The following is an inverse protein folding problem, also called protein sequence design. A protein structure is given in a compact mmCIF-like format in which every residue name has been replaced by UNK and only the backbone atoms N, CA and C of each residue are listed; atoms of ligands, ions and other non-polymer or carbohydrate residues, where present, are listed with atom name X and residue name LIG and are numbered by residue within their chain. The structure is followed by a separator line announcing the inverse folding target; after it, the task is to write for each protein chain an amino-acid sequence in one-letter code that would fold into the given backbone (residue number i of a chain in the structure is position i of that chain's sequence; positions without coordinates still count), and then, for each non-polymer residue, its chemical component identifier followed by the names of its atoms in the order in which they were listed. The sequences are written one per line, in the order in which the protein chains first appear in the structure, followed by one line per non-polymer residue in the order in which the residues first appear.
data_IF_711117825875
#
_entry.id   IF_711117825875
#
_cell.length_a   1.000
_cell.length_b   1.000
_cell.length_c   1.000
_cell.angle_alpha   90.00
_cell.angle_beta   90.00
_cell.angle_gamma   90.00
#
_symmetry.space_group_name_H-M   'P 1'
#
loop_
_entity.id
_entity.type
_entity.pdbx_description
1 polymer ?
#
# COMPACT_ATOMS: atom_id res chain seq x y z
N UNK A 1 -23.64 -9.13 35.72
CA UNK A 1 -23.14 -10.08 34.29
C UNK A 1 -21.55 -8.89 33.74
N UNK A 2 -20.91 -9.33 35.14
CA UNK A 2 -19.45 -9.08 35.48
C UNK A 2 -18.45 -10.20 34.59
N UNK A 3 -17.74 -9.50 33.91
CA UNK A 3 -16.07 -10.52 33.48
C UNK A 3 -16.03 -11.71 32.78
N UNK A 4 -16.69 -11.52 31.23
CA UNK A 4 -16.18 -11.83 30.09
C UNK A 4 -14.57 -11.47 29.97
N UNK A 5 -13.65 -12.50 30.22
CA UNK A 5 -12.27 -11.71 30.40
C UNK A 5 -11.40 -11.47 28.92
N UNK A 6 -11.01 -9.84 28.88
CA UNK A 6 -10.19 -9.85 28.28
C UNK A 6 -8.69 -10.40 28.94
N UNK A 7 -8.27 -11.61 28.54
CA UNK A 7 -7.04 -11.90 29.13
C UNK A 7 -6.38 -10.67 28.66
N UNK A 8 -5.99 -9.57 29.29
CA UNK A 8 -4.70 -8.89 29.37
C UNK A 8 -3.38 -9.38 28.96
N UNK A 9 -2.99 -9.87 28.13
CA UNK A 9 -1.25 -10.95 28.08
C UNK A 9 -0.61 -9.24 27.86
N UNK A 10 0.45 -9.13 28.70
CA UNK A 10 1.29 -8.43 29.06
C UNK A 10 2.18 -8.00 28.00
N UNK A 11 2.31 -6.55 27.66
CA UNK A 11 3.55 -5.84 26.83
C UNK A 11 3.73 -6.22 25.58
N UNK A 12 3.22 -7.52 24.84
CA UNK A 12 3.33 -8.07 23.77
C UNK A 12 2.70 -7.01 22.29
N UNK A 13 3.92 -7.55 21.70
CA UNK A 13 3.91 -6.86 19.77
C UNK A 13 2.67 -7.07 19.60
N UNK A 14 2.06 -8.43 19.70
CA UNK A 14 0.78 -8.65 19.18
C UNK A 14 -0.74 -8.18 20.17
N UNK A 15 -2.00 -8.07 19.74
CA UNK A 15 -2.90 -7.88 20.07
C UNK A 15 -4.22 -8.70 19.56
N UNK A 16 -4.58 -9.62 20.33
CA UNK A 16 -5.84 -10.49 20.08
C UNK A 16 -7.14 -10.04 20.41
N UNK A 17 -8.00 -10.07 19.26
CA UNK A 17 -9.03 -9.34 19.83
C UNK A 17 -10.20 -11.13 19.41
N UNK A 18 -10.97 -11.83 19.84
CA UNK A 18 -11.17 -12.53 20.26
C UNK A 18 -12.86 -13.29 20.89
N UNK A 19 -13.90 -13.45 20.34
CA UNK A 19 -15.18 -13.86 20.30
C UNK A 19 -15.52 -15.02 19.73
N UNK A 20 -15.84 -15.95 20.41
CA UNK A 20 -15.92 -17.12 19.83
C UNK A 20 -17.21 -17.27 18.33
N UNK A 21 -16.83 -17.88 17.30
CA UNK A 21 -17.84 -17.46 15.95
C UNK A 21 -18.03 -16.13 15.59
N UNK A 22 -17.93 -15.06 16.20
CA UNK A 22 -17.86 -13.68 15.43
C UNK A 22 -16.58 -13.43 15.20
N UNK A 23 -16.03 -13.25 15.82
CA UNK A 23 -14.39 -12.43 15.57
C UNK A 23 -13.09 -12.88 16.26
N UNK A 24 -12.54 -13.43 15.05
CA UNK A 24 -10.55 -13.63 15.68
C UNK A 24 -9.65 -13.21 14.86
N UNK A 25 -9.28 -11.87 15.68
CA UNK A 25 -8.17 -10.87 14.46
C UNK A 25 -7.15 -10.64 15.88
N UNK A 26 -6.20 -10.99 15.06
CA UNK A 26 -4.51 -10.79 15.73
C UNK A 26 -3.87 -9.13 14.79
N UNK A 27 -3.91 -8.40 15.71
CA UNK A 27 -2.83 -7.03 15.43
C UNK A 27 -0.95 -7.53 15.87
N UNK A 28 -0.45 -7.20 14.47
CA UNK A 28 0.79 -7.27 15.30
C UNK A 28 1.29 -6.17 14.91
N UNK A 29 2.35 -5.63 15.36
CA UNK A 29 3.19 -4.00 15.42
C UNK A 29 4.31 -3.97 15.54
N UNK A 30 5.25 -5.48 16.18
CA UNK A 30 6.28 -5.58 16.12
C UNK A 30 6.97 -6.18 14.38
N UNK A 31 8.24 -5.27 14.08
CA UNK A 31 8.59 -5.57 13.12
C UNK A 31 9.26 -6.73 12.91
N UNK A 32 9.29 -7.58 13.82
CA UNK A 32 10.83 -8.96 13.90
C UNK A 32 9.11 -10.16 13.14
N UNK A 33 8.23 -10.00 14.34
CA UNK A 33 6.55 -10.95 14.25
C UNK A 33 6.41 -10.41 12.40
N UNK A 34 6.08 -9.53 12.42
CA UNK A 34 5.38 -9.21 11.16
C UNK A 34 6.61 -9.88 9.85
N UNK A 35 8.15 -9.92 10.24
CA UNK A 35 8.72 -10.34 9.51
C UNK A 35 8.73 -12.27 9.24
N UNK A 36 8.34 -12.54 10.56
CA UNK A 36 8.04 -13.77 10.50
C UNK A 36 7.18 -14.45 10.15
N UNK A 37 5.96 -13.65 10.33
CA UNK A 37 4.26 -13.89 10.23
C UNK A 37 4.25 -13.77 8.09
N UNK A 38 4.91 -12.89 7.69
CA UNK A 38 5.19 -12.75 6.00
C UNK A 38 5.62 -13.54 5.27
N UNK A 39 6.49 -14.65 5.80
CA UNK A 39 7.47 -15.37 5.15
C UNK A 39 6.86 -16.91 5.41
N UNK A 40 5.85 -17.27 6.77
CA UNK A 40 4.82 -18.61 7.55
C UNK A 40 4.29 -18.68 6.71
N UNK A 41 4.10 -19.60 5.58
CA UNK A 41 3.44 -20.95 4.80
C UNK A 41 2.11 -20.97 5.63
N UNK A 42 1.75 -21.05 6.60
CA UNK A 42 0.65 -20.96 7.59
C UNK A 42 -0.17 -19.48 7.16
N UNK A 43 0.11 -18.69 6.90
CA UNK A 43 -0.62 -17.57 6.58
C UNK A 43 -0.79 -17.01 5.22
N UNK A 44 -1.92 -16.84 4.92
CA UNK A 44 -1.63 -16.96 3.06
C UNK A 44 -2.76 -15.44 2.50
N UNK A 45 -2.80 -14.98 1.62
CA UNK A 45 -4.38 -14.01 1.03
C UNK A 45 -5.50 -15.43 0.14
N UNK A 46 -5.53 -16.45 0.58
CA UNK A 46 -5.86 -17.33 0.21
C UNK A 46 -8.01 -16.92 0.46
N UNK A 47 -7.79 -16.01 1.66
CA UNK A 47 -9.09 -16.10 1.66
C UNK A 47 -10.57 -16.93 1.71
N UNK A 48 -10.31 -18.09 2.44
CA UNK A 48 -10.94 -19.21 2.41
C UNK A 48 -12.20 -18.37 3.32
N UNK A 49 -13.36 -18.76 2.89
CA UNK A 49 -14.64 -18.32 3.31
C UNK A 49 -14.60 -19.22 4.66
N UNK A 50 -13.66 -20.13 5.53
CA UNK A 50 -14.19 -20.08 6.51
C UNK A 50 -13.44 -19.39 7.69
N UNK A 51 -14.35 -19.79 8.89
CA UNK A 51 -13.92 -18.83 9.76
C UNK A 51 -14.78 -17.61 10.39
N UNK A 52 -14.99 -17.20 11.93
CA UNK A 52 -15.34 -15.91 12.29
C UNK A 52 -16.29 -15.28 11.72
N UNK A 53 -17.32 -14.95 11.74
CA UNK A 53 -18.55 -13.84 10.72
C UNK A 53 -17.96 -12.99 10.57
N UNK A 54 -17.39 -12.29 11.02
CA UNK A 54 -16.91 -10.66 11.16
C UNK A 54 -15.21 -10.85 10.64
N UNK A 55 -14.45 -11.92 10.05
CA UNK A 55 -13.55 -12.12 9.86
C UNK A 55 -13.95 -12.19 8.06
N UNK A 56 -14.82 -13.24 7.93
CA UNK A 56 -15.63 -13.20 6.74
C UNK A 56 -16.42 -12.30 6.14
N UNK A 57 -16.50 -11.43 6.92
CA UNK A 57 -17.39 -10.47 6.11
C UNK A 57 -15.96 -9.23 5.58
N UNK A 58 -15.18 -9.51 6.60
CA UNK A 58 -14.01 -8.59 5.89
C UNK A 58 -13.31 -8.46 4.74
N UNK A 59 -13.22 -10.18 4.75
CA UNK A 59 -12.28 -10.58 3.51
C UNK A 59 -13.16 -10.56 2.30
N UNK A 60 -14.47 -10.91 2.42
CA UNK A 60 -15.38 -10.69 1.29
C UNK A 60 -15.66 -8.83 0.97
N UNK A 61 -15.61 -8.19 1.63
CA UNK A 61 -15.37 -6.98 1.06
C UNK A 61 -14.13 -6.36 0.82
N UNK A 62 -12.75 -6.61 1.27
CA UNK A 62 -11.52 -6.49 0.50
C UNK A 62 -11.66 -7.32 -1.00
N UNK A 63 -11.85 -8.41 -0.89
CA UNK A 63 -12.19 -9.67 -2.17
C UNK A 63 -13.10 -8.84 -3.25
N UNK A 64 -14.32 -7.69 -2.40
CA UNK A 64 -15.07 -7.33 -3.60
C UNK A 64 -14.23 -5.93 -3.98
N UNK A 65 -13.84 -4.92 -3.38
CA UNK A 65 -12.82 -3.75 -3.73
C UNK A 65 -11.70 -4.69 -4.11
N UNK A 66 -11.26 -4.89 -4.71
CA UNK A 66 -9.81 -5.16 -5.09
C UNK A 66 -9.79 -6.54 -5.84
N UNK A 67 -10.95 -6.78 -6.82
CA UNK A 67 -11.55 -7.44 -7.90
C UNK A 67 -12.22 -6.49 -8.89
N UNK A 68 -12.43 -7.24 -9.98
CA UNK A 68 -12.92 -6.87 -11.44
C UNK A 68 -13.14 -7.70 -12.27
N UNK A 69 -14.60 -8.20 -12.26
CA UNK A 69 -14.91 -9.01 -13.61
C UNK A 69 -14.22 -10.28 -12.66
N UNK A 70 -14.72 -10.57 -11.60
CA UNK A 70 -13.96 -11.74 -10.94
C UNK A 70 -12.64 -12.17 -11.18
N UNK A 71 -11.87 -11.27 -11.57
CA UNK A 71 -10.39 -11.35 -11.45
C UNK A 71 -10.01 -10.71 -10.08
N UNK A 72 -9.30 -11.32 -9.49
CA UNK A 72 -8.57 -10.54 -8.07
C UNK A 72 -7.41 -9.62 -8.52
N UNK A 73 -7.41 -8.96 -7.61
CA UNK A 73 -6.02 -7.65 -8.16
C UNK A 73 -4.89 -8.71 -7.69
N UNK A 74 -3.90 -8.35 -8.18
CA UNK A 74 -2.25 -9.33 -8.07
C UNK A 74 -1.66 -9.80 -6.72
N UNK A 75 -2.18 -7.67 -5.51
CA UNK A 75 -1.96 -7.50 -4.29
C UNK A 75 -2.70 -8.64 -3.52
N UNK A 76 -4.09 -9.30 -3.83
CA UNK A 76 -4.80 -10.60 -3.41
C UNK A 76 -4.78 -11.85 -3.83
N UNK A 77 -3.75 -12.16 -4.59
CA UNK A 77 -3.27 -13.58 -5.14
C UNK A 77 -3.05 -14.53 -3.99
N UNK A 78 -3.40 -15.52 -3.69
CA UNK A 78 -2.76 -16.07 -3.06
C UNK A 78 -1.35 -16.61 -3.09
N UNK A 79 -0.62 -16.99 -1.92
CA UNK A 79 0.56 -17.59 -2.65
C UNK A 79 1.02 -18.99 -3.47
N UNK A 80 -0.17 -20.06 -3.20
CA UNK A 80 -0.59 -20.95 -4.35
C UNK A 80 -0.53 -20.66 -5.74
N UNK A 81 -1.07 -18.94 -6.14
CA UNK A 81 -1.65 -19.12 -7.57
C UNK A 81 -0.30 -18.94 -8.13
N UNK A 82 -0.61 -19.83 -9.30
CA UNK A 82 0.65 -20.54 -9.88
C UNK A 82 1.12 -19.26 -11.16
N UNK A 83 0.18 -18.57 -11.62
CA UNK A 83 0.21 -17.51 -12.43
C UNK A 83 0.96 -16.13 -11.51
N UNK A 84 1.00 -16.07 -10.09
CA UNK A 84 1.09 -14.72 -9.23
C UNK A 84 2.76 -14.68 -9.25
N UNK A 85 3.87 -15.66 -9.13
CA UNK A 85 4.97 -15.24 -8.83
C UNK A 85 5.58 -14.81 -10.76
N UNK A 86 5.17 -15.50 -11.49
CA UNK A 86 5.30 -15.13 -13.04
C UNK A 86 5.53 -13.78 -13.43
N UNK A 87 3.88 -13.38 -12.77
CA UNK A 87 3.69 -11.77 -12.82
C UNK A 87 3.83 -10.38 -12.07
N UNK A 88 4.80 -11.14 -10.81
CA UNK A 88 5.53 -10.25 -9.88
C UNK A 88 6.84 -10.07 -10.71
N UNK A 89 7.30 -10.94 -11.13
CA UNK A 89 9.03 -10.84 -11.38
C UNK A 89 8.54 -10.23 -12.53
N UNK A 90 8.06 -10.58 -13.51
CA UNK A 90 7.52 -9.67 -14.89
C UNK A 90 7.18 -7.94 -14.14
N UNK A 91 6.26 -7.47 -13.17
CA UNK A 91 6.38 -6.49 -13.12
C UNK A 91 7.38 -6.15 -12.42
N UNK A 92 8.00 -6.84 -11.35
CA UNK A 92 9.13 -6.46 -10.90
C UNK A 92 10.53 -5.70 -11.91
N UNK A 93 10.63 -6.46 -13.27
CA UNK A 93 12.12 -6.82 -13.90
C UNK A 93 11.73 -5.24 -14.82
N UNK A 94 10.43 -5.03 -15.46
CA UNK A 94 9.38 -3.73 -16.09
C UNK A 94 9.77 -2.37 -15.15
N UNK A 95 9.12 -2.40 -13.63
CA UNK A 95 9.40 -1.55 -12.57
C UNK A 95 11.36 -0.81 -12.15
N UNK A 96 12.04 -2.31 -12.25
CA UNK A 96 13.22 -1.84 -12.26
C UNK A 96 14.11 -0.96 -13.48
N UNK A 97 13.51 -1.40 -14.31
CA UNK A 97 14.34 -0.78 -15.61
C UNK A 97 14.01 0.50 -15.88
N UNK A 98 12.58 0.46 -15.58
CA UNK A 98 12.17 2.25 -15.23
C UNK A 98 12.48 3.11 -13.56
N UNK A 99 12.87 2.14 -12.85
CA UNK A 99 13.53 2.82 -11.83
C UNK A 99 15.23 3.74 -12.29
N UNK A 100 15.67 2.59 -13.14
CA UNK A 100 16.75 3.43 -14.02
C UNK A 100 16.77 4.76 -14.81
N UNK A 101 15.68 4.36 -15.44
CA UNK A 101 15.08 5.45 -16.39
C UNK A 101 14.85 7.12 -15.58
N UNK A 102 14.12 7.15 -14.36
CA UNK A 102 14.01 7.75 -13.86
C UNK A 102 15.04 8.54 -12.90
N UNK A 103 16.28 7.98 -12.65
CA UNK A 103 17.06 8.55 -12.08
C UNK A 103 18.22 9.00 -13.39
N UNK A 104 17.91 8.84 -14.37
CA UNK A 104 18.61 9.48 -15.33
C UNK A 104 17.60 10.34 -16.48
N UNK A 105 16.69 10.54 -16.29
CA UNK A 105 15.43 11.35 -17.08
C UNK A 105 15.07 12.13 -16.17
N UNK A 106 14.95 13.68 -16.84
CA UNK A 106 14.67 14.68 -15.91
C UNK A 106 13.27 15.36 -15.96
N UNK A 107 13.20 14.99 -17.44
CA UNK A 107 11.87 15.91 -18.03
C UNK A 107 10.31 15.69 -17.02
N UNK A 108 10.23 14.58 -16.42
CA UNK A 108 9.07 14.21 -15.55
C UNK A 108 8.95 13.93 -14.89
N UNK A 109 10.11 14.86 -13.94
CA UNK A 109 10.25 14.87 -11.94
C UNK A 109 10.05 16.33 -12.08
N UNK A 110 10.32 17.31 -13.13
CA UNK A 110 10.74 18.76 -12.52
C UNK A 110 9.18 19.09 -12.16
N UNK A 111 7.99 18.94 -12.46
CA UNK A 111 6.68 19.30 -12.32
C UNK A 111 6.63 19.00 -10.69
N UNK A 112 7.21 17.70 -10.17
CA UNK A 112 7.08 16.92 -8.88
C UNK A 112 7.89 17.54 -7.52
N UNK A 113 9.03 18.22 -8.70
CA UNK A 113 10.25 19.01 -8.04
C UNK A 113 9.94 20.43 -7.44
N UNK A 114 9.33 21.31 -8.41
CA UNK A 114 8.70 22.40 -8.38
C UNK A 114 7.98 22.78 -7.03
N UNK A 115 6.62 21.35 -7.06
CA UNK A 115 5.24 20.75 -6.10
C UNK A 115 6.24 21.04 -4.54
N UNK A 116 7.31 20.52 -4.82
CA UNK A 116 8.12 20.32 -3.48
C UNK A 116 8.67 21.60 -2.77
N UNK A 117 9.65 21.88 -3.94
CA UNK A 117 9.59 23.39 -3.88
C UNK A 117 9.49 24.90 -3.51
N UNK A 118 7.70 24.13 -3.54
CA UNK A 118 6.83 25.48 -3.01
C UNK A 118 5.92 25.74 -4.23
N UNK A 119 5.81 25.61 -5.20
CA UNK A 119 5.18 25.89 -6.08
C UNK A 119 3.79 24.70 -6.66
N UNK A 120 2.70 25.03 -6.32
CA UNK A 120 1.51 24.72 -6.97
C UNK A 120 0.81 23.88 -5.56
N UNK A 121 -0.51 23.77 -5.63
CA UNK A 121 -1.61 23.17 -5.22
C UNK A 121 -1.72 21.96 -4.63
N UNK A 122 -2.44 21.16 -3.64
CA UNK A 122 -2.38 19.99 -3.48
C UNK A 122 -2.63 18.87 -4.54
N UNK A 123 -4.14 19.37 -4.78
CA UNK A 123 -4.68 19.05 -6.21
C UNK A 123 -4.20 18.77 -7.31
N UNK A 124 -2.80 19.79 -7.50
CA UNK A 124 -1.73 19.37 -8.79
C UNK A 124 -0.81 18.20 -8.48
N UNK A 125 -0.40 17.77 -7.01
CA UNK A 125 0.44 16.57 -7.05
C UNK A 125 -0.36 15.07 -6.99
N UNK A 126 -1.56 14.91 -6.72
CA UNK A 126 -2.41 13.97 -6.67
C UNK A 126 -2.22 13.82 -8.64
N UNK A 127 -2.54 14.36 -9.14
CA UNK A 127 -2.79 14.28 -10.43
C UNK A 127 -1.33 14.14 -11.13
N UNK A 128 -0.36 14.86 -10.93
CA UNK A 128 1.10 15.09 -11.13
C UNK A 128 1.49 13.09 -10.92
N UNK A 129 1.46 12.39 -9.72
CA UNK A 129 1.47 11.76 -8.89
C UNK A 129 0.86 10.50 -10.03
N UNK A 130 -0.43 10.71 -10.14
CA UNK A 130 -1.28 9.59 -11.26
C UNK A 130 -1.12 9.39 -12.05
N UNK A 131 -0.30 10.85 -13.05
CA UNK A 131 0.32 11.17 -14.36
C UNK A 131 1.69 9.85 -14.23
N UNK A 132 2.53 9.95 -13.24
CA UNK A 132 4.04 9.22 -13.34
C UNK A 132 3.91 7.66 -13.06
N UNK A 133 2.92 7.69 -11.87
CA UNK A 133 2.28 6.20 -11.87
C UNK A 133 1.55 5.57 -13.14
N UNK A 134 0.61 5.95 -14.12
CA UNK A 134 -0.01 5.63 -15.06
C UNK A 134 1.08 5.97 -16.30
N UNK A 135 1.71 6.09 -16.39
CA UNK A 135 2.65 6.08 -17.52
C UNK A 135 3.72 4.68 -17.27
N UNK A 136 4.02 4.01 -16.23
CA UNK A 136 4.65 2.93 -16.14
C UNK A 136 3.98 1.81 -17.11
N UNK A 137 2.35 2.11 -16.70
CA UNK A 137 1.72 0.92 -17.34
C UNK A 137 1.18 1.19 -18.94
N UNK A 138 0.97 2.70 -19.04
CA UNK A 138 0.64 2.54 -20.50
C UNK A 138 1.29 4.25 -20.87
N UNK A 139 2.02 4.51 -21.60
CA UNK A 139 3.45 5.85 -21.83
C UNK A 139 2.11 6.93 -22.19
N UNK A 140 1.16 6.43 -23.10
CA UNK A 140 0.09 7.79 -23.30
C UNK A 140 -0.67 8.14 -21.59
N UNK A 141 -0.54 7.63 -21.22
CA UNK A 141 -1.56 7.88 -19.78
C UNK A 141 -1.43 9.01 -19.69
N UNK A 142 -2.89 9.96 -19.47
CA UNK A 142 -3.47 11.30 -18.81
C UNK A 142 -3.92 11.24 -17.91
N UNK A 143 -3.48 11.57 -16.74
CA UNK A 143 -4.52 11.56 -15.51
C UNK A 143 -5.26 12.80 -15.33
N UNK A 144 -6.70 12.47 -15.10
CA UNK A 144 -8.11 13.56 -15.24
C UNK A 144 -7.95 13.18 -13.91
N UNK A 145 -9.24 14.55 -13.27
CA UNK A 145 -10.07 14.40 -12.31
C UNK A 145 -10.84 13.56 -12.04
N UNK A 146 -11.31 13.23 -13.13
CA UNK A 146 -12.00 12.05 -13.29
C UNK A 146 -11.50 10.52 -12.81
N UNK A 147 -10.35 10.00 -13.51
CA UNK A 147 -9.24 9.34 -12.79
C UNK A 147 -9.39 9.18 -11.31
N UNK A 148 -8.58 10.45 -10.93
CA UNK A 148 -8.18 11.15 -9.56
C UNK A 148 -9.47 10.42 -8.75
N UNK A 149 -10.86 11.15 -9.11
CA UNK A 149 -11.95 10.81 -8.50
C UNK A 149 -12.78 9.45 -8.30
N UNK A 150 -12.21 8.53 -9.13
CA UNK A 150 -12.24 7.17 -9.25
C UNK A 150 -10.97 6.63 -8.12
N UNK A 151 -10.11 6.55 -8.79
CA UNK A 151 -9.06 6.49 -7.70
C UNK A 151 -9.77 6.42 -5.77
N UNK A 152 -9.71 7.88 -5.39
CA UNK A 152 -10.14 8.18 -4.12
C UNK A 152 -12.07 7.16 -3.88
N UNK A 153 -12.49 7.27 -4.33
CA UNK A 153 -13.72 6.15 -4.26
C UNK A 153 -13.12 4.80 -4.17
N UNK A 154 -12.03 4.36 -4.67
CA UNK A 154 -11.90 2.50 -4.16
C UNK A 154 -11.08 2.53 -3.04
N UNK A 155 -10.21 3.97 -2.69
CA UNK A 155 -9.80 3.70 -1.46
C UNK A 155 -10.25 3.96 -0.10
N UNK A 156 -11.75 4.90 -0.84
CA UNK A 156 -12.56 4.86 0.56
C UNK A 156 -13.31 3.95 0.81
N UNK A 157 -13.53 3.31 -0.10
CA UNK A 157 -14.28 2.15 -0.02
C UNK A 157 -13.44 0.60 0.48
N UNK A 158 -12.47 0.81 0.61
CA UNK A 158 -11.23 -0.03 1.20
C UNK A 158 -11.36 0.77 2.93
N UNK A 159 -11.35 1.88 3.30
CA UNK A 159 -10.73 1.96 4.90
C UNK A 159 -12.20 2.44 4.98
N UNK A 160 -14.01 2.54 5.01
CA UNK A 160 -15.04 2.75 4.95
C UNK A 160 -15.37 1.45 6.01
N UNK A 161 -15.80 2.08 7.52
CA UNK A 161 -16.77 1.37 7.95
C UNK A 161 -18.29 1.79 7.95
N UNK A 162 -18.68 2.66 7.01
CA UNK A 162 -20.19 2.95 7.18
C UNK A 162 -20.71 1.90 5.79
N UNK A 163 -21.59 0.80 6.76
CA UNK A 163 -22.32 -0.05 5.62
C UNK A 163 -23.79 0.67 4.42
N UNK A 164 -24.00 1.78 5.31
CA UNK A 164 -24.93 2.25 4.64
C UNK A 164 -24.37 2.95 3.14
N UNK A 165 -22.78 3.82 2.90
CA UNK A 165 -22.35 4.50 1.95
C UNK A 165 -21.76 3.15 1.14
N UNK A 166 -21.57 1.94 1.50
CA UNK A 166 -20.94 1.01 0.98
C UNK A 166 -22.03 0.07 0.15
N UNK A 167 -23.43 0.15 0.59
CA UNK A 167 -24.22 -0.20 0.03
C UNK A 167 -24.95 0.60 -1.05
N UNK A 168 -24.68 1.48 -0.74
CA UNK A 168 -25.26 2.49 -1.87
C UNK A 168 -24.70 3.27 -3.29
N UNK A 169 -23.02 2.74 -3.10
CA UNK A 169 -22.35 2.70 -3.85
C UNK A 169 -22.69 1.19 -4.73
N UNK A 170 -22.80 0.12 -3.86
CA UNK A 170 -23.04 -1.26 -4.80
C UNK A 170 -24.32 -1.22 -5.14
N UNK A 171 -25.20 -0.90 -4.48
CA UNK A 171 -26.32 -0.74 -5.24
C UNK A 171 -26.42 0.27 -6.70
N UNK A 172 -25.73 1.49 -6.73
CA UNK A 172 -25.60 2.38 -7.66
C UNK A 172 -24.44 1.87 -9.08
N UNK A 173 -23.80 0.68 -8.88
CA UNK A 173 -22.58 0.45 -9.69
C UNK A 173 -21.88 1.17 -9.83
N UNK A 174 -21.11 2.36 -8.95
CA UNK A 174 -20.41 3.40 -9.15
C UNK A 174 -18.97 2.95 -8.36
N UNK A 175 -18.37 2.04 -7.88
CA UNK A 175 -17.64 1.58 -7.44
C UNK A 175 -17.32 0.36 -8.59
N UNK A 176 -18.25 0.10 -9.32
CA UNK A 176 -17.47 -1.09 -10.74
C UNK A 176 -17.09 0.00 -11.61
N UNK A 177 -17.79 0.47 -11.65
CA UNK A 177 -17.56 1.96 -12.87
C UNK A 177 -16.13 2.79 -12.68
N UNK A 178 -16.18 3.34 -11.16
CA UNK A 178 -14.55 3.25 -10.89
C UNK A 178 -13.87 2.94 -11.56
N UNK A 179 -13.79 1.27 -11.40
CA UNK A 179 -12.67 0.47 -10.89
C UNK A 179 -11.96 0.04 -12.39
N UNK A 180 -13.28 -0.24 -13.82
CA UNK A 180 -13.73 0.05 -15.14
C UNK A 180 -13.01 0.90 -15.60
N UNK A 181 -13.57 2.15 -15.24
CA UNK A 181 -12.28 3.43 -15.88
C UNK A 181 -11.27 3.30 -15.69
N UNK A 182 -10.65 3.12 -14.29
CA UNK A 182 -9.00 3.11 -13.74
C UNK A 182 -8.63 2.05 -14.68
N UNK A 183 -9.49 0.41 -15.23
CA UNK A 183 -8.57 -0.24 -15.88
C UNK A 183 -8.73 -0.30 -17.40
N UNK A 184 -9.49 0.65 -17.82
CA UNK A 184 -9.43 0.82 -19.46
C UNK A 184 -8.29 1.92 -19.53
N UNK A 185 -7.99 2.75 -18.58
CA UNK A 185 -6.83 3.74 -18.52
C UNK A 185 -5.59 2.89 -18.63
N UNK A 186 -5.33 2.15 -18.16
CA UNK A 186 -4.40 1.25 -17.90
C UNK A 186 -4.06 -0.81 -18.86
N UNK A 187 -5.15 -0.03 -20.06
CA UNK A 187 -5.24 -1.48 -20.80
C UNK A 187 -5.71 -2.64 -20.10
N UNK A 188 -6.28 -2.31 -19.16
CA UNK A 188 -6.82 -3.60 -18.09
C UNK A 188 -5.88 -4.74 -17.67
N UNK A 189 -4.69 -3.74 -17.04
CA UNK A 189 -3.27 -4.54 -16.11
C UNK A 189 -3.76 -3.85 -14.97
N UNK A 190 -4.23 -4.87 -13.95
CA UNK A 190 -5.00 -5.21 -12.90
C UNK A 190 -3.75 -4.58 -11.57
N UNK A 191 -2.34 -4.44 -12.17
CA UNK A 191 -1.69 -4.26 -11.24
C UNK A 191 -1.08 -2.57 -11.51
N UNK A 192 -1.90 -1.99 -12.66
CA UNK A 192 -1.92 -0.44 -12.76
C UNK A 192 -2.94 -0.31 -12.00
N UNK A 193 -4.10 -0.81 -12.30
CA UNK A 193 -5.88 -0.26 -11.54
C UNK A 193 -5.10 -0.10 -9.75
N UNK A 194 -4.17 -1.05 -9.36
CA UNK A 194 -4.17 -0.82 -7.79
C UNK A 194 -2.81 0.01 -7.84
N UNK A 195 -1.95 0.13 -8.71
CA UNK A 195 -0.79 1.05 -8.20
C UNK A 195 -1.59 2.93 -8.58
N UNK A 196 -2.61 2.75 -9.45
CA UNK A 196 -3.03 4.20 -9.59
C UNK A 196 -4.84 4.50 -7.83
N UNK A 197 -4.46 3.72 -7.41
CA UNK A 197 -5.19 3.20 -6.21
C UNK A 197 -4.56 3.71 -5.19
N UNK A 198 -3.67 2.51 -4.51
CA UNK A 198 -2.53 2.33 -3.21
C UNK A 198 -1.59 3.27 -3.39
N UNK A 199 -0.56 2.60 -4.29
CA UNK A 199 0.83 3.66 -4.46
C UNK A 199 0.60 4.86 -4.77
N UNK A 200 -0.09 5.57 -5.34
CA UNK A 200 -0.49 7.36 -5.52
C UNK A 200 -0.86 7.61 -3.98
N UNK A 201 -1.60 7.12 -2.88
CA UNK A 201 -1.44 7.55 -2.37
C UNK A 201 -0.62 7.76 -1.24
N UNK A 202 0.32 6.44 -1.18
CA UNK A 202 1.61 6.62 -0.28
C UNK A 202 2.87 7.53 -0.90
N UNK A 203 2.87 7.47 -1.89
CA UNK A 203 3.65 8.77 -3.14
C UNK A 203 3.35 10.15 -2.64
N UNK A 204 1.96 10.10 -2.75
CA UNK A 204 1.40 11.75 -2.46
C UNK A 204 1.89 12.08 -1.00
N UNK A 205 1.54 10.99 0.47
CA UNK A 205 2.12 11.23 1.20
C UNK A 205 3.46 11.24 1.94
N UNK A 206 4.11 10.55 1.09
CA UNK A 206 5.86 10.95 0.81
C UNK A 206 6.15 12.26 0.18
N UNK A 207 5.72 12.82 -0.92
CA UNK A 207 6.19 14.25 -1.05
C UNK A 207 5.73 15.16 -0.21
N UNK A 208 4.82 14.98 -0.11
CA UNK A 208 4.22 16.18 1.71
C UNK A 208 4.70 15.79 2.44
N UNK A 209 5.87 15.20 2.71
CA UNK A 209 6.66 15.43 3.77
C UNK A 209 8.04 15.67 3.71
N UNK A 210 8.34 15.28 2.02
CA UNK A 210 9.74 16.12 1.31
C UNK A 210 9.36 17.37 1.42
N UNK A 211 8.39 17.84 1.40
CA UNK A 211 8.30 19.73 1.01
C UNK A 211 8.27 20.11 2.63
N UNK A 212 8.15 19.24 3.57
CA UNK A 212 8.04 20.02 4.98
C UNK A 212 9.50 19.57 4.96
N UNK A 213 10.31 19.20 4.83
CA UNK A 213 11.50 18.63 4.76
C UNK A 213 12.63 19.76 3.69
N UNK A 214 12.01 19.87 2.90
CA UNK A 214 12.63 20.84 2.00
C UNK A 214 12.32 22.50 2.48
N UNK A 215 11.14 22.93 3.05
CA UNK A 215 10.96 23.86 3.79
C UNK A 215 11.56 24.44 5.04
N UNK A 216 12.28 23.27 5.50
CA UNK A 216 13.06 23.76 6.99
C UNK A 216 14.51 24.00 6.10
N UNK A 217 15.37 25.26 6.27
CA UNK A 217 16.69 25.28 5.90
C UNK A 217 17.85 24.45 6.50
N UNK A 218 17.60 24.30 7.66
CA UNK A 218 18.42 23.49 8.52
C UNK A 218 18.39 22.04 8.49
N UNK A 219 17.26 21.55 7.80
CA UNK A 219 16.63 20.18 8.07
C UNK A 219 17.84 19.91 6.43
N UNK A 220 17.56 20.95 5.51
CA UNK A 220 17.50 20.62 4.28
C UNK A 220 19.00 20.97 3.95
N UNK A 221 19.81 21.63 4.44
CA UNK A 221 21.57 21.37 4.61
C UNK A 221 22.11 20.45 5.22
N UNK A 222 21.25 19.58 6.17
CA UNK A 222 21.88 18.96 7.36
C UNK A 222 21.93 17.29 6.73
N UNK A 223 20.61 17.20 6.43
CA UNK A 223 19.90 15.40 5.94
C UNK A 223 20.48 15.39 4.52
N UNK A 224 21.21 13.71 4.59
CA UNK A 224 21.57 13.23 3.27
C UNK A 224 20.43 12.71 2.46
N UNK A 225 20.73 12.75 1.12
CA UNK A 225 19.14 12.27 0.00
C UNK A 225 18.99 11.50 0.50
N UNK A 226 19.47 9.85 1.06
CA UNK A 226 19.26 8.61 1.02
C UNK A 226 18.44 8.85 2.84
N UNK A 227 18.50 9.61 3.70
CA UNK A 227 17.84 10.08 4.55
C UNK A 227 16.64 10.73 4.46
N UNK A 228 16.56 11.60 3.93
CA UNK A 228 15.47 12.26 3.27
C UNK A 228 14.86 11.49 2.48
N UNK A 229 15.18 10.46 1.42
CA UNK A 229 14.24 9.46 1.15
C UNK A 229 13.70 8.78 1.75
N UNK A 230 14.16 8.07 2.97
CA UNK A 230 13.66 7.53 3.61
C UNK A 230 12.90 7.65 4.68
N UNK A 231 12.55 8.94 4.66
CA UNK A 231 11.64 9.98 5.86
C UNK A 231 10.55 9.94 5.19
N UNK A 232 10.46 9.52 3.63
CA UNK A 232 9.55 10.12 2.61
C UNK A 232 8.92 8.42 2.53
N UNK A 233 9.09 7.82 2.75
CA UNK A 233 8.61 6.39 2.32
C UNK A 233 7.51 6.30 3.51
N UNK A 234 6.41 5.66 2.95
CA UNK A 234 5.61 5.17 3.39
C UNK A 234 4.95 3.83 3.11
N UNK A 235 4.68 3.00 4.39
CA UNK A 235 4.13 1.78 3.95
C UNK A 235 2.82 1.74 3.79
N UNK A 236 1.79 0.65 3.40
CA UNK A 236 0.56 0.55 3.45
C UNK A 236 0.10 0.69 5.25
N UNK A 237 -0.64 1.23 5.92
CA UNK A 237 -1.50 1.19 7.05
C UNK A 237 -1.26 -0.18 7.40
N UNK A 238 -1.72 -1.18 6.73
CA UNK A 238 -2.10 -2.73 7.22
C UNK A 238 -2.08 -3.29 6.02
N UNK A 239 -2.00 -4.51 6.50
CA UNK A 239 -1.61 -6.02 5.53
C UNK A 239 -2.60 -6.84 5.65
N UNK A 240 -3.29 -7.73 5.45
CA UNK A 240 -3.83 -8.76 6.18
C UNK A 240 -3.25 -10.14 5.99
N UNK A 241 -3.36 -10.86 6.34
CA UNK A 241 -3.09 -12.28 6.23
C UNK A 241 -4.42 -13.60 6.85
N UNK A 242 -4.68 -14.36 6.11
CA UNK A 242 -5.78 -15.59 6.69
C UNK A 242 -5.02 -16.84 7.10
N UNK A 243 -4.79 -17.48 8.71
CA UNK A 243 -4.42 -18.32 9.03
C UNK A 243 -5.25 -19.66 7.97
N UNK A 244 -4.37 -20.20 7.34
CA UNK A 244 -4.43 -21.63 6.86
C UNK A 244 -5.11 -22.85 7.68
N UNK A 245 -4.31 -23.07 8.75
CA UNK A 245 -4.17 -23.86 10.00
C UNK A 245 -4.45 -23.16 11.24
N UNK A 246 -4.23 -23.95 12.49
CA UNK A 246 -4.39 -23.21 13.71
C UNK A 246 -3.17 -23.81 14.03
N UNK A 247 -2.91 -23.12 14.87
CA UNK A 247 -1.65 -22.88 15.82
C UNK A 247 -0.68 -21.75 16.64
N UNK A 248 0.40 -21.40 16.93
CA UNK A 248 0.90 -19.87 17.81
C UNK A 248 1.99 -19.68 17.31
N UNK A 249 1.80 -17.88 17.43
CA UNK A 249 3.12 -17.07 16.60
C UNK A 249 3.62 -15.66 17.67
N UNK A 250 4.69 -16.00 17.69
CA UNK A 250 4.79 -14.83 19.13
C UNK A 250 4.44 -15.19 20.24
N UNK A 251 4.14 -16.31 20.42
CA UNK A 251 3.12 -16.85 22.01
C UNK A 251 1.67 -16.25 21.89
N UNK A 252 1.41 -16.33 20.71
CA UNK A 252 -0.12 -15.08 20.40
C UNK A 252 -0.79 -17.00 19.68
N UNK A 253 -1.82 -17.92 20.34
CA UNK A 253 -2.54 -18.34 19.81
C UNK A 253 -3.19 -17.93 18.72
N UNK A 254 -3.48 -18.96 17.42
CA UNK A 254 -4.49 -18.57 16.33
C UNK A 254 -5.40 -19.97 15.47
N UNK A 255 -6.24 -19.47 14.92
CA UNK A 255 -7.23 -21.20 14.60
C UNK A 255 -7.24 -20.30 13.38
N UNK A 256 -7.69 -21.74 12.34
CA UNK A 256 -7.84 -21.45 10.56
C UNK A 256 -8.83 -20.40 10.91
N UNK A 257 -8.55 -19.83 9.36
CA UNK A 257 -9.69 -18.88 9.48
C UNK A 257 -9.19 -17.53 10.68
N UNK A 258 -8.13 -17.55 11.30
CA UNK A 258 -8.00 -15.95 11.93
C UNK A 258 -7.35 -15.05 10.81
N UNK A 259 -7.65 -13.86 11.05
CA UNK A 259 -7.07 -13.10 10.41
C UNK A 259 -5.83 -12.14 11.59
N UNK A 260 -4.83 -12.32 10.54
CA UNK A 260 -3.53 -11.19 10.87
C UNK A 260 -3.29 -10.32 10.41
N UNK A 261 -3.92 -9.03 11.12
CA UNK A 261 -3.19 -7.81 10.91
C UNK A 261 -1.99 -6.82 10.66
N UNK A 262 -1.42 -6.84 10.23
CA UNK A 262 -0.06 -6.65 9.91
C UNK A 262 0.23 -4.84 9.76
N UNK A 263 0.28 -4.44 10.61
CA UNK A 263 0.31 -3.26 11.02
C UNK A 263 1.83 -2.13 10.29
N UNK A 264 1.64 -2.05 9.25
CA UNK A 264 3.01 -2.00 8.42
C UNK A 264 3.15 -0.20 8.76
N UNK A 265 2.36 0.63 8.92
CA UNK A 265 2.44 2.23 8.84
C UNK A 265 3.14 2.33 9.74
N UNK A 266 2.98 1.22 11.18
CA UNK A 266 4.32 1.80 12.05
C UNK A 266 5.16 1.33 12.84
N UNK A 267 5.36 -0.13 12.03
CA UNK A 267 6.69 -0.86 11.92
C UNK A 267 7.60 -0.32 11.08
N UNK A 268 7.10 0.03 9.78
CA UNK A 268 8.42 0.48 8.72
C UNK A 268 8.77 1.08 9.20
N UNK A 269 8.40 2.10 10.52
CA UNK A 269 9.29 3.64 11.01
C UNK A 269 10.47 3.33 11.30
N UNK A 270 12.12 4.30 10.72
CA UNK A 270 12.99 4.14 10.83
C UNK A 270 13.81 3.48 9.67
N UNK A 271 15.39 3.88 9.65
CA UNK A 271 16.17 3.30 8.50
C UNK A 271 16.02 1.49 8.56
N UNK A 272 16.11 1.24 9.94
CA UNK A 272 16.23 -0.38 10.17
C UNK A 272 14.97 -1.42 9.66
N UNK A 273 13.86 -0.56 9.73
CA UNK A 273 12.76 -1.21 9.12
C UNK A 273 12.09 -0.99 7.70
N UNK A 274 12.85 -0.52 6.48
CA UNK A 274 12.73 -0.37 5.49
C UNK A 274 12.45 -1.40 4.83
N UNK A 275 13.01 -2.41 4.59
CA UNK A 275 12.32 -3.54 4.17
C UNK A 275 10.35 -3.71 4.62
N UNK A 276 10.26 -3.10 5.96
CA UNK A 276 9.27 -3.58 6.17
C UNK A 276 8.24 -2.63 4.83
N UNK A 277 8.39 -1.46 4.77
CA UNK A 277 7.93 -0.60 3.25
C UNK A 277 7.53 -1.52 2.13
N UNK A 278 8.40 -2.03 1.96
CA UNK A 278 7.96 -2.97 0.61
C UNK A 278 7.43 -4.19 1.14
N UNK A 279 7.90 -4.90 1.83
CA UNK A 279 7.71 -6.29 2.59
C UNK A 279 8.61 -7.35 1.52
N UNK A 280 10.07 -6.08 1.66
CA UNK A 280 11.24 -6.76 0.58
C UNK A 280 11.69 -8.33 0.63
N UNK A 281 11.58 -8.70 1.58
CA UNK A 281 12.36 -10.41 2.58
C UNK A 281 10.74 -11.22 2.01
N UNK A 282 9.59 -10.90 1.20
CA UNK A 282 8.35 -11.22 1.83
C UNK A 282 8.20 -12.11 0.57
N UNK A 283 7.56 -13.45 0.51
CA UNK A 283 6.87 -13.63 -1.15
C UNK A 283 5.74 -12.68 -1.47
N UNK A 284 5.38 -11.81 -0.91
CA UNK A 284 4.18 -10.75 -1.19
C UNK A 284 5.06 -9.41 -1.31
N UNK A 285 6.29 -9.58 -1.82
CA UNK A 285 7.06 -8.16 -2.13
C UNK A 285 6.38 -7.20 -2.70
N UNK A 286 6.16 -5.80 -2.42
CA UNK A 286 5.89 -4.97 -3.50
C UNK A 286 6.88 -4.58 -4.55
N UNK A 287 6.67 -4.61 -5.98
CA UNK A 287 7.09 -4.58 -6.64
C UNK A 287 7.99 -3.14 -7.57
N UNK A 288 7.30 -2.23 -6.95
CA UNK A 288 8.16 -0.66 -7.02
C UNK A 288 8.91 -0.36 -6.09
N UNK A 289 9.46 -1.33 -4.87
CA UNK A 289 10.96 -1.40 -4.59
C UNK A 289 11.86 -0.49 -4.72
N UNK A 290 11.99 -0.71 -5.86
CA UNK A 290 13.12 -0.03 -6.60
C UNK A 290 12.41 0.88 -6.79
N UNK A 291 11.70 1.66 -7.67
CA UNK A 291 11.03 2.83 -8.47
C UNK A 291 10.46 3.62 -7.34
N UNK A 292 9.99 3.82 -6.44
CA UNK A 292 9.71 4.47 -5.51
C UNK A 292 10.14 5.22 -5.01
N UNK A 293 11.69 4.87 -4.47
CA UNK A 293 13.37 5.38 -4.10
C UNK A 293 13.35 6.15 -4.94
N UNK A 294 13.62 5.59 -6.27
CA UNK A 294 14.47 6.18 -7.05
C UNK A 294 13.42 7.32 -7.65
N UNK A 295 12.15 7.32 -7.46
CA UNK A 295 11.35 8.91 -7.81
C UNK A 295 11.61 9.81 -6.83
N UNK A 296 11.75 9.07 -5.66
CA UNK A 296 11.93 9.87 -4.31
C UNK A 296 13.21 10.69 -4.60
N UNK A 297 13.82 9.95 -4.95
CA UNK A 297 15.59 10.15 -5.17
C UNK A 297 16.06 11.44 -5.95
N UNK A 298 15.28 11.27 -7.31
CA UNK A 298 15.08 12.08 -8.00
C UNK A 298 14.52 13.33 -8.18
N UNK A 299 13.70 13.24 -7.29
CA UNK A 299 12.63 14.82 -6.78
C UNK A 299 13.64 15.19 -6.12
N UNK A 300 14.08 14.91 -4.90
CA UNK A 300 14.84 15.44 -3.95
C UNK A 300 16.10 16.49 -4.35
N UNK A 301 17.00 15.37 -5.42
CA UNK A 301 18.03 15.76 -6.00
C UNK A 301 17.67 17.52 -6.59
N UNK A 302 16.78 17.15 -7.38
CA UNK A 302 16.29 18.43 -8.08
C UNK A 302 15.75 19.81 -7.21
N UNK A 303 15.62 19.55 -5.95
CA UNK A 303 14.97 20.33 -5.13
C UNK A 303 15.66 20.92 -4.73
N UNK A 304 17.07 20.42 -4.34
CA UNK A 304 18.19 20.80 -3.08
C UNK A 304 19.21 21.44 -4.70
N UNK A 305 19.29 21.11 -5.93
CA UNK A 305 19.42 21.76 -6.71
C UNK A 305 19.50 23.77 -6.54
N UNK A 306 18.04 23.75 -7.32
CA UNK A 306 17.41 24.72 -7.30
C UNK A 306 17.53 25.52 -6.08
N UNK A 307 17.21 25.38 -5.05
CA UNK A 307 17.01 26.11 -3.64
C UNK A 307 18.62 26.17 -3.24
N UNK A 308 19.63 25.91 -3.68
CA UNK A 308 20.72 26.41 -3.40
C UNK A 308 21.36 27.42 -4.25
N UNK A 309 20.56 27.97 -5.44
CA UNK A 309 20.54 28.95 -6.03
C UNK A 309 20.33 30.31 -5.73
N UNK A 310 19.47 29.97 -4.95
CA UNK A 310 18.97 31.26 -4.34
C UNK A 310 19.05 31.58 -2.54
#
# INVERSE_FOLDING_TARGET
LNNLGAHRMSDHSMKRTYFPGITDIVAVTDPAEIRTISNDSRFDRDFIGHGPVRNVQLLRKMLRIFSLNGRRFPTLLPRTNPSRAAAQDELWSRLNVKADEVKHGPAHLEPLAEWVGGIGTAEKLDLLVQQSIGRLFVESFTASEESLAAAHMVLEAASSSNVLKMLGWRISGRLERAKTLLASMVNGDLAGVIALIAARQLIVDGLHKMRQLAADPALRSSITTDAAVDECLFAPPTVVRQAKTSGEVGGCPFRRGSLLILELGSASKGAANRDLVFLSQSWSRCPAEKWVPALLEGVWTRVSVTLREF
#
